data_IF_633901944187
#
_entry.id   IF_633901944187
#
_cell.length_a   1.000
_cell.length_b   1.000
_cell.length_c   1.000
_cell.angle_alpha   90.00
_cell.angle_beta   90.00
_cell.angle_gamma   90.00
#
_symmetry.space_group_name_H-M   'P 1'
#
loop_
_entity.id
_entity.type
_entity.pdbx_description
1 polymer ?
#
# COMPACT_ATOMS: atom_id res chain seq x y z
N UNK A 1 0.51 -8.84 -54.70
CA UNK A 1 -0.62 -10.08 -54.06
C UNK A 1 0.61 -10.47 -52.67
N UNK A 2 -0.64 -9.81 -51.76
CA UNK A 2 -0.28 -9.99 -50.28
C UNK A 2 -1.00 -11.43 -50.19
N UNK A 3 -0.32 -12.72 -49.54
CA UNK A 3 -0.42 -13.96 -49.44
C UNK A 3 -1.33 -13.63 -47.55
N UNK A 4 -2.30 -14.54 -47.54
CA UNK A 4 -2.87 -14.49 -46.38
C UNK A 4 -2.15 -15.34 -45.19
N UNK A 5 -1.71 -14.69 -44.01
CA UNK A 5 -1.11 -15.59 -43.31
C UNK A 5 -2.28 -16.45 -42.47
N UNK A 6 -1.99 -17.92 -42.35
CA UNK A 6 -2.72 -19.25 -41.49
C UNK A 6 -2.59 -18.28 -40.52
N UNK A 7 -3.34 -18.30 -39.53
CA UNK A 7 -3.72 -18.29 -38.31
C UNK A 7 -4.15 -19.86 -37.69
N UNK A 8 -2.79 -20.18 -36.82
CA UNK A 8 -3.44 -21.56 -35.97
C UNK A 8 -4.91 -21.52 -35.11
N UNK A 9 -5.64 -21.77 -35.57
CA UNK A 9 -6.71 -22.48 -34.66
C UNK A 9 -6.76 -23.14 -33.61
N UNK A 10 -6.58 -22.52 -32.66
CA UNK A 10 -7.14 -23.84 -31.51
C UNK A 10 -6.67 -22.99 -30.16
N UNK A 11 -7.91 -21.38 -29.72
CA UNK A 11 -8.12 -21.09 -28.40
C UNK A 11 -8.29 -22.50 -27.32
N UNK A 12 -7.37 -22.41 -26.50
CA UNK A 12 -8.10 -23.59 -25.61
C UNK A 12 -9.57 -23.21 -25.26
N UNK A 13 -10.20 -24.44 -24.99
CA UNK A 13 -11.84 -24.32 -24.85
C UNK A 13 -11.48 -24.60 -23.20
N UNK A 14 -11.74 -22.90 -22.63
CA UNK A 14 -12.09 -22.65 -21.06
C UNK A 14 -13.29 -23.11 -20.76
N UNK A 15 -13.25 -24.31 -20.23
CA UNK A 15 -14.34 -25.25 -19.80
C UNK A 15 -14.56 -26.20 -18.58
N UNK A 16 -13.01 -26.00 -18.27
CA UNK A 16 -12.74 -27.15 -16.81
C UNK A 16 -12.45 -26.32 -15.31
N UNK A 17 -12.59 -24.99 -15.50
CA UNK A 17 -11.83 -24.24 -14.30
C UNK A 17 -13.35 -23.76 -13.36
N UNK A 18 -14.05 -23.67 -14.04
CA UNK A 18 -15.46 -22.90 -13.26
C UNK A 18 -16.71 -24.38 -12.61
N UNK A 19 -15.95 -25.22 -12.54
CA UNK A 19 -17.20 -26.01 -11.55
C UNK A 19 -16.66 -26.86 -10.27
N UNK A 20 -15.38 -25.88 -9.34
CA UNK A 20 -14.97 -26.67 -8.35
C UNK A 20 -14.03 -25.94 -7.19
N UNK A 21 -14.85 -23.97 -8.05
CA UNK A 21 -14.66 -23.02 -6.73
C UNK A 21 -15.82 -23.18 -5.25
N UNK A 22 -15.41 -23.03 -4.56
CA UNK A 22 -16.16 -23.14 -3.02
C UNK A 22 -16.77 -22.19 -2.71
N UNK A 23 -17.80 -22.02 -2.37
CA UNK A 23 -18.83 -20.58 -2.05
C UNK A 23 -17.82 -19.72 -1.87
N UNK A 24 -17.52 -19.91 -0.43
CA UNK A 24 -16.29 -19.19 0.43
C UNK A 24 -15.27 -18.32 -0.72
N UNK A 25 -15.15 -19.05 -2.04
CA UNK A 25 -13.67 -18.70 -2.94
C UNK A 25 -14.28 -17.48 -3.84
N UNK A 26 -15.36 -18.35 -4.22
CA UNK A 26 -16.54 -17.41 -4.86
C UNK A 26 -16.84 -16.18 -4.51
N UNK A 27 -17.50 -16.02 -3.26
CA UNK A 27 -17.12 -14.85 -2.04
C UNK A 27 -16.14 -13.84 -2.32
N UNK A 28 -15.13 -14.26 -1.81
CA UNK A 28 -13.90 -13.87 -1.85
C UNK A 28 -13.58 -13.19 -3.21
N UNK A 29 -13.63 -14.13 -4.56
CA UNK A 29 -13.33 -13.17 -5.77
C UNK A 29 -14.26 -12.09 -6.23
N UNK A 30 -15.72 -12.06 -5.66
CA UNK A 30 -16.59 -10.95 -5.88
C UNK A 30 -16.49 -10.02 -4.84
N UNK A 31 -16.09 -10.20 -3.93
CA UNK A 31 -15.38 -8.60 -2.95
C UNK A 31 -13.88 -8.20 -3.80
N UNK A 32 -13.09 -8.93 -4.16
CA UNK A 32 -12.26 -8.57 -4.38
C UNK A 32 -12.45 -7.61 -5.76
N UNK A 33 -13.50 -8.23 -6.89
CA UNK A 33 -14.11 -7.50 -7.97
C UNK A 33 -14.57 -6.27 -8.13
N UNK A 34 -15.30 -6.62 -6.65
CA UNK A 34 -16.12 -5.09 -6.16
C UNK A 34 -15.36 -4.29 -5.44
N UNK A 35 -14.30 -4.15 -4.68
CA UNK A 35 -13.13 -3.35 -4.76
C UNK A 35 -12.24 -2.71 -5.80
N UNK A 36 -12.08 -3.46 -6.51
CA UNK A 36 -11.16 -3.08 -7.76
C UNK A 36 -12.24 -2.16 -8.73
N UNK A 37 -13.41 -2.43 -9.08
CA UNK A 37 -14.22 -1.90 -9.61
C UNK A 37 -14.76 -0.37 -8.67
N UNK A 38 -14.81 -0.54 -7.70
CA UNK A 38 -15.29 0.95 -7.18
C UNK A 38 -14.13 2.03 -7.14
N UNK A 39 -12.60 1.38 -6.65
CA UNK A 39 -11.83 2.38 -7.25
C UNK A 39 -11.94 2.61 -8.35
N UNK A 40 -12.04 2.38 -9.31
CA UNK A 40 -12.06 2.53 -10.89
C UNK A 40 -13.27 3.89 -10.81
N UNK A 41 -14.33 3.69 -10.16
CA UNK A 41 -15.50 4.63 -10.26
C UNK A 41 -15.31 5.85 -9.27
N UNK A 42 -14.41 5.64 -7.55
CA UNK A 42 -14.64 6.79 -7.14
C UNK A 42 -12.84 6.85 -6.72
N UNK A 43 -12.01 7.98 -7.67
CA UNK A 43 -11.02 8.02 -7.57
C UNK A 43 -11.05 9.17 -6.48
N UNK A 44 -9.47 9.55 -5.49
CA UNK A 44 -9.48 10.35 -4.71
C UNK A 44 -9.76 11.84 -5.71
N UNK A 45 -10.23 12.78 -5.22
CA UNK A 45 -10.72 14.12 -5.59
C UNK A 45 -9.40 14.48 -6.27
N UNK A 46 -9.30 15.29 -7.62
CA UNK A 46 -8.44 16.33 -8.02
C UNK A 46 -7.61 16.61 -7.76
N UNK A 47 -6.40 16.98 -7.53
CA UNK A 47 -5.59 17.84 -6.41
C UNK A 47 -5.70 17.61 -5.14
N UNK A 48 -6.03 16.04 -4.68
CA UNK A 48 -6.11 15.62 -3.26
C UNK A 48 -5.05 15.42 -2.67
N UNK A 49 -4.53 15.34 -1.68
CA UNK A 49 -3.60 15.04 -0.83
C UNK A 49 -3.85 14.23 0.65
N UNK A 50 -3.18 13.07 0.87
CA UNK A 50 -3.98 12.65 1.73
C UNK A 50 -3.25 13.26 3.15
N UNK A 51 -4.53 13.84 4.44
CA UNK A 51 -3.90 14.84 5.46
C UNK A 51 -2.73 14.38 6.17
N UNK A 52 -3.00 13.26 6.13
CA UNK A 52 -2.01 12.26 7.17
C UNK A 52 -0.21 12.41 6.05
N UNK A 53 -0.44 13.26 5.32
CA UNK A 53 1.26 13.98 4.62
C UNK A 53 1.13 15.21 4.91
N UNK A 54 1.12 15.22 6.60
CA UNK A 54 1.01 17.14 6.47
C UNK A 54 2.56 17.77 6.42
N UNK A 55 3.91 17.04 6.42
CA UNK A 55 5.17 17.30 6.26
C UNK A 55 5.99 16.25 6.06
N UNK A 56 6.05 16.65 3.93
CA UNK A 56 7.35 15.47 3.58
C UNK A 56 8.39 16.65 3.59
N UNK A 57 9.85 15.99 4.02
CA UNK A 57 10.84 16.61 3.87
C UNK A 57 11.19 16.57 2.28
N UNK A 58 11.87 17.12 1.97
CA UNK A 58 12.25 17.13 0.65
C UNK A 58 13.37 16.16 -0.16
N UNK A 59 14.10 15.00 1.25
CA UNK A 59 14.41 14.29 0.75
C UNK A 59 13.29 12.85 0.48
N UNK A 60 12.79 13.62 0.77
CA UNK A 60 11.03 12.34 0.83
C UNK A 60 10.29 12.54 -0.81
N UNK A 61 11.79 11.74 -1.92
CA UNK A 61 11.26 12.06 -3.13
C UNK A 61 9.88 11.19 -3.51
N UNK A 62 9.49 10.32 -2.79
CA UNK A 62 8.46 9.39 -3.21
C UNK A 62 7.57 9.21 -1.81
N UNK A 63 5.99 8.77 -1.49
CA UNK A 63 5.70 8.45 -0.45
C UNK A 63 4.42 7.41 -0.45
N UNK A 64 4.02 6.95 0.38
CA UNK A 64 3.21 6.01 0.40
C UNK A 64 2.04 5.97 0.97
N UNK A 65 1.34 6.06 0.72
CA UNK A 65 -0.41 5.96 1.35
C UNK A 65 -1.02 4.39 1.57
N UNK A 66 -1.58 4.01 2.41
CA UNK A 66 -2.29 2.46 2.17
C UNK A 66 -3.73 3.06 2.62
N UNK A 67 -4.92 3.07 2.04
CA UNK A 67 -5.94 3.11 2.69
C UNK A 67 -6.51 1.90 2.68
N UNK A 68 -6.76 0.95 4.17
CA UNK A 68 -7.15 -0.80 3.89
C UNK A 68 -8.47 -0.47 3.88
N UNK A 69 -9.34 0.35 4.24
CA UNK A 69 -10.97 -0.10 3.88
C UNK A 69 -11.28 0.23 2.29
N UNK A 70 -10.34 0.55 1.66
CA UNK A 70 -10.57 0.88 0.01
C UNK A 70 -9.90 -0.62 -0.72
N UNK A 71 -8.75 -0.95 0.19
CA UNK A 71 -7.98 -2.43 -0.33
C UNK A 71 -6.90 -1.51 -1.40
N UNK A 72 -6.71 -0.38 -1.08
CA UNK A 72 -6.01 0.56 -2.08
C UNK A 72 -4.61 0.78 -1.74
N UNK A 73 -3.27 1.29 -2.66
CA UNK A 73 -2.00 1.55 -2.09
C UNK A 73 -1.92 2.61 -2.90
N UNK A 74 -1.59 4.29 -2.70
CA UNK A 74 -1.28 5.47 -3.56
C UNK A 74 -0.18 5.52 -3.27
N UNK A 75 0.77 5.82 -4.71
CA UNK A 75 2.12 6.05 -4.35
C UNK A 75 2.24 7.84 -4.85
N UNK A 76 3.34 8.23 -4.23
CA UNK A 76 2.77 9.86 -4.57
C UNK A 76 4.67 10.34 -4.41
N UNK A 77 4.72 11.29 -5.73
CA UNK A 77 6.05 12.00 -5.62
C UNK A 77 5.87 13.62 -5.33
N UNK A 78 7.41 13.74 -4.55
CA UNK A 78 7.17 15.06 -3.35
C UNK A 78 8.74 15.60 -4.58
N UNK A 79 8.01 16.81 -4.77
CA UNK A 79 8.86 17.89 -6.05
C UNK A 79 9.09 18.82 -5.74
N UNK A 80 9.76 20.18 -6.47
CA UNK A 80 9.60 21.12 -5.71
C UNK A 80 8.21 21.70 -6.32
N UNK A 81 7.23 21.21 -7.41
CA UNK A 81 5.99 21.62 -7.24
C UNK A 81 4.83 21.09 -6.46
N UNK A 82 5.49 20.42 -5.46
CA UNK A 82 4.33 20.10 -4.23
C UNK A 82 4.34 18.30 -4.39
N UNK A 83 3.67 17.62 -3.92
CA UNK A 83 3.25 16.53 -3.86
C UNK A 83 2.02 15.88 -4.60
N UNK A 84 2.25 15.28 -5.57
CA UNK A 84 1.39 14.36 -6.89
C UNK A 84 1.27 12.95 -6.86
N UNK A 85 -0.48 12.73 -6.84
CA UNK A 85 -0.22 11.21 -6.91
C UNK A 85 -0.15 10.94 -8.58
N UNK A 86 0.85 9.68 -8.44
CA UNK A 86 1.33 9.28 -9.64
C UNK A 86 0.60 8.34 -10.06
N UNK A 87 0.43 7.38 -9.15
CA UNK A 87 -0.11 5.57 -9.37
C UNK A 87 -0.94 5.24 -8.21
N UNK A 88 -1.52 4.60 -8.49
CA UNK A 88 -2.74 3.51 -7.07
C UNK A 88 -2.64 2.25 -7.55
N UNK A 89 -2.86 1.00 -6.60
CA UNK A 89 -3.25 -0.22 -6.55
C UNK A 89 -3.48 -0.89 -5.98
N UNK A 90 -4.15 -2.21 -6.42
CA UNK A 90 -5.10 -2.67 -5.53
C UNK A 90 -4.38 -3.60 -4.59
N UNK A 91 -4.61 -3.91 -3.15
CA UNK A 91 -3.47 -4.73 -2.11
C UNK A 91 -4.72 -5.12 -1.29
N UNK A 92 -3.74 -6.31 -0.89
CA UNK A 92 -4.18 -7.92 0.35
C UNK A 92 -3.41 -7.26 1.58
N UNK A 93 -4.67 -6.79 2.38
CA UNK A 93 -3.96 -6.79 4.19
C UNK A 93 -3.81 -7.87 5.21
N UNK A 94 -4.06 -7.88 6.29
CA UNK A 94 -4.24 -9.01 7.04
C UNK A 94 -5.64 -9.53 7.06
N UNK A 95 -5.47 -10.80 7.23
CA UNK A 95 -6.93 -11.87 7.94
C UNK A 95 -7.68 -11.09 8.29
N UNK A 96 -7.08 -10.81 9.94
CA UNK A 96 -8.03 -10.43 10.78
C UNK A 96 -8.28 -8.90 10.65
N UNK A 97 -8.06 -8.01 9.60
CA UNK A 97 -7.85 -7.19 9.23
C UNK A 97 -6.70 -5.69 9.68
N UNK A 98 -6.98 -4.82 10.64
CA UNK A 98 -5.99 -4.00 10.70
C UNK A 98 -5.62 -3.61 12.73
N UNK A 99 -4.85 -2.70 13.05
CA UNK A 99 -4.72 -2.59 14.77
C UNK A 99 -3.87 -3.53 14.86
N UNK A 100 -2.57 -3.65 14.07
CA UNK A 100 -1.59 -5.09 14.77
C UNK A 100 -1.22 -4.03 15.96
N UNK A 101 -1.56 -5.05 17.31
CA UNK A 101 -0.90 -5.03 18.60
C UNK A 101 -0.26 -6.31 18.86
N UNK A 102 -0.11 -7.48 18.73
CA UNK A 102 0.65 -8.47 19.26
C UNK A 102 1.13 -9.30 17.93
N UNK A 103 2.40 -10.14 18.34
CA UNK A 103 2.77 -10.89 17.25
C UNK A 103 1.94 -12.37 16.92
N UNK A 104 1.77 -12.10 15.47
CA UNK A 104 1.01 -13.80 15.22
C UNK A 104 -0.45 -13.04 14.78
N UNK A 105 -1.29 -11.78 15.28
CA UNK A 105 -2.40 -11.54 15.12
C UNK A 105 -2.94 -11.72 14.02
N UNK A 106 -2.23 -11.70 12.75
CA UNK A 106 -2.77 -11.49 11.21
C UNK A 106 -2.99 -10.36 10.92
N UNK A 107 -2.51 -9.54 11.57
CA UNK A 107 -3.17 -7.63 11.33
C UNK A 107 -2.37 -6.60 10.67
N UNK A 108 -3.08 -6.03 10.19
CA UNK A 108 -1.85 -4.66 9.52
C UNK A 108 -2.13 -4.17 10.52
N UNK A 109 -0.44 -3.05 10.83
CA UNK A 109 -0.59 -1.83 11.53
C UNK A 109 -1.21 -0.92 10.69
N UNK A 110 -1.48 0.00 11.84
CA UNK A 110 -2.02 1.44 11.79
C UNK A 110 -0.83 2.12 12.10
N UNK A 111 -0.52 3.51 10.89
CA UNK A 111 0.82 4.25 11.64
C UNK A 111 1.41 4.82 10.18
N UNK A 112 2.01 5.65 11.06
CA UNK A 112 3.35 5.80 9.95
C UNK A 112 4.85 5.54 10.08
N UNK A 113 5.06 4.68 8.91
CA UNK A 113 6.24 4.18 8.99
C UNK A 113 7.44 4.71 7.44
N UNK A 114 8.48 3.78 7.98
CA UNK A 114 9.17 4.37 6.50
C UNK A 114 9.80 2.68 6.10
N UNK A 115 10.43 3.27 4.94
CA UNK A 115 11.08 1.27 3.69
C UNK A 115 12.09 1.79 4.45
N UNK A 116 12.67 -0.12 5.24
CA UNK A 116 14.12 -0.09 5.57
C UNK A 116 14.50 -0.49 4.82
N UNK A 117 14.43 -1.47 3.60
CA UNK A 117 15.48 -2.13 2.71
C UNK A 117 14.55 -2.08 1.45
N UNK A 118 15.24 -3.09 0.66
CA UNK A 118 14.39 -3.45 -0.82
C UNK A 118 15.05 -4.82 -0.53
N UNK A 119 14.55 -5.67 -0.67
CA UNK A 119 14.87 -7.15 -0.89
C UNK A 119 14.55 -7.70 -1.81
N UNK A 120 15.44 -8.27 -3.03
CA UNK A 120 15.53 -8.98 -4.02
C UNK A 120 15.03 -10.40 -4.32
N UNK A 121 14.32 -10.70 -5.37
CA UNK A 121 13.95 -12.11 -5.29
C UNK A 121 14.55 -12.94 -5.32
N UNK A 122 15.45 -12.87 -5.54
CA UNK A 122 16.72 -14.07 -5.36
C UNK A 122 17.38 -14.30 -3.96
N UNK A 123 17.08 -13.26 -3.06
CA UNK A 123 17.00 -13.34 -1.69
C UNK A 123 15.54 -13.67 -0.47
N UNK A 124 14.54 -14.26 -1.31
CA UNK A 124 13.17 -14.37 -1.23
C UNK A 124 12.96 -15.73 -1.62
N UNK A 125 12.26 -16.25 -0.47
CA UNK A 125 11.34 -17.64 -1.26
C UNK A 125 9.88 -17.17 -2.31
N UNK A 126 9.62 -17.82 -3.05
CA UNK A 126 8.56 -17.20 -4.02
C UNK A 126 7.07 -16.71 -3.39
N UNK A 127 7.13 -17.05 -2.57
CA UNK A 127 5.88 -16.19 -1.62
C UNK A 127 5.77 -15.11 -1.54
N UNK A 128 6.67 -14.41 -1.56
CA UNK A 128 6.92 -12.99 -1.72
C UNK A 128 7.10 -12.23 -3.02
N UNK A 129 6.65 -13.06 -4.12
CA UNK A 129 7.03 -12.89 -5.37
C UNK A 129 8.40 -12.08 -5.98
N UNK A 130 8.08 -10.75 -6.58
CA UNK A 130 9.61 -10.01 -6.99
C UNK A 130 10.02 -9.63 -6.09
N UNK A 131 9.84 -9.52 -4.96
CA UNK A 131 10.56 -8.76 -4.28
C UNK A 131 9.79 -8.00 -2.71
N UNK A 132 10.54 -7.45 -1.82
CA UNK A 132 9.86 -6.94 -0.71
C UNK A 132 10.20 -5.65 -0.04
N UNK A 133 9.47 -4.98 0.71
CA UNK A 133 10.08 -3.72 0.73
C UNK A 133 9.32 -3.70 2.30
N UNK A 134 10.59 -4.24 3.09
CA UNK A 134 10.63 -4.02 4.92
C UNK A 134 10.31 -2.64 5.12
N UNK A 135 8.91 -2.40 6.24
CA UNK A 135 9.00 -0.84 7.02
C UNK A 135 9.47 -1.70 8.60
N UNK A 136 9.69 -0.11 9.45
CA UNK A 136 10.01 -0.24 10.21
C UNK A 136 8.90 -0.50 11.31
N UNK A 137 8.06 -1.40 11.31
CA UNK A 137 7.15 -1.83 12.42
C UNK A 137 7.70 -2.92 13.03
N UNK A 138 7.34 -2.79 14.44
CA UNK A 138 7.37 -1.50 15.52
C UNK A 138 8.01 -0.75 15.26
N UNK A 139 7.38 1.00 15.40
CA UNK A 139 7.89 2.12 15.37
C UNK A 139 8.36 2.22 17.01
N UNK A 140 9.14 3.57 17.41
CA UNK A 140 9.40 4.20 18.76
C UNK A 140 7.63 3.96 19.82
N UNK A 141 6.74 4.49 18.54
CA UNK A 141 5.37 5.18 18.99
C UNK A 141 4.68 3.54 19.27
N UNK A 142 4.87 3.03 18.55
CA UNK A 142 4.13 1.22 18.77
C UNK A 142 4.57 0.48 19.47
N UNK A 143 5.82 0.51 20.49
CA UNK A 143 6.70 -0.05 20.77
C UNK A 143 6.49 0.74 22.31
N UNK A 144 6.20 2.24 22.83
CA UNK A 144 5.60 3.21 24.07
C UNK A 144 4.11 2.46 24.19
N UNK A 145 3.63 1.81 22.94
CA UNK A 145 2.08 1.16 23.22
C UNK A 145 2.25 0.28 23.42
N UNK A 146 3.11 -1.09 23.65
CA UNK A 146 3.18 -2.48 24.06
C UNK A 146 2.85 -3.04 22.82
N UNK A 147 2.87 -2.88 21.48
CA UNK A 147 2.56 -3.62 20.43
C UNK A 147 3.83 -4.43 20.20
N UNK A 148 3.72 -5.19 19.82
CA UNK A 148 4.84 -6.59 19.58
C UNK A 148 4.62 -7.26 18.31
N UNK A 149 5.79 -8.12 17.79
CA UNK A 149 6.09 -8.69 16.08
C UNK A 149 7.03 -7.65 15.45
N UNK A 150 7.21 -8.58 14.70
CA UNK A 150 8.10 -7.79 12.98
C UNK A 150 7.84 -8.14 11.78
N UNK A 151 8.10 -7.67 10.77
CA UNK A 151 8.56 -8.87 9.55
C UNK A 151 7.21 -8.06 8.69
N UNK A 152 6.84 -6.87 8.84
CA UNK A 152 5.69 -6.18 8.24
C UNK A 152 5.93 -5.48 6.94
N UNK A 153 5.81 -6.22 6.23
CA UNK A 153 6.64 -5.88 4.65
C UNK A 153 5.15 -5.26 3.62
N UNK A 154 5.84 -4.50 2.42
CA UNK A 154 5.12 -4.62 1.32
C UNK A 154 5.72 -5.33 0.31
N UNK A 155 4.83 -6.56 0.17
CA UNK A 155 5.33 -7.87 -1.07
C UNK A 155 4.67 -8.01 -2.36
N UNK A 156 5.01 -8.47 -3.12
CA UNK A 156 4.48 -9.39 -4.26
C UNK A 156 3.68 -10.76 -3.75
N UNK A 157 3.10 -11.48 -4.62
CA UNK A 157 2.67 -12.63 -4.82
C UNK A 157 3.61 -13.44 -5.34
N UNK A 158 2.79 -14.96 -5.00
CA UNK A 158 3.59 -15.89 -5.50
C UNK A 158 3.17 -15.89 -7.15
N UNK A 159 4.73 -16.70 -7.98
CA UNK A 159 4.37 -16.44 -9.12
C UNK A 159 3.50 -17.10 -9.95
N UNK A 160 2.47 -18.05 -9.45
CA UNK A 160 1.08 -18.76 -9.92
C UNK A 160 0.37 -17.69 -9.43
N UNK A 161 -0.16 -16.37 -8.68
CA UNK A 161 -0.91 -16.22 -8.17
C UNK A 161 -1.01 -14.41 -8.53
N UNK A 162 -1.84 -14.09 -9.27
CA UNK A 162 -1.65 -12.81 -9.88
C UNK A 162 -2.29 -11.86 -8.61
N UNK A 163 -2.98 -12.00 -8.10
CA UNK A 163 -3.67 -10.99 -6.48
C UNK A 163 -3.78 -11.82 -5.74
N UNK A 164 -4.50 -11.69 -4.31
CA UNK A 164 -5.00 -12.41 -3.46
C UNK A 164 -6.36 -11.92 -2.74
N UNK A 165 -7.30 -12.03 -1.95
CA UNK A 165 -8.45 -11.28 -1.64
C UNK A 165 -7.88 -10.32 -0.77
N UNK A 166 -9.45 -9.33 -0.52
CA UNK A 166 -8.46 -7.95 0.17
C UNK A 166 -7.90 -8.50 1.62
N UNK A 167 -8.34 -9.60 1.67
CA UNK A 167 -7.72 -9.94 3.55
C UNK A 167 -7.67 -11.28 3.54
N UNK A 168 -6.10 -10.96 2.97
CA UNK A 168 -5.62 -12.74 3.00
C UNK A 168 -4.42 -12.75 3.29
N UNK A 169 -3.83 -11.83 4.14
CA UNK A 169 -2.17 -11.81 4.71
C UNK A 169 -1.58 -11.89 6.14
N UNK A 170 -0.99 -12.37 6.67
CA UNK A 170 -0.77 -12.80 8.48
C UNK A 170 -0.10 -10.71 8.09
N UNK A 171 -0.26 -10.04 7.70
CA UNK A 171 -0.12 -8.69 8.43
C UNK A 171 0.53 -7.69 7.17
N UNK A 172 0.96 -8.46 6.41
CA UNK A 172 1.44 -7.85 5.20
C UNK A 172 0.72 -7.16 4.67
N UNK A 173 1.41 -5.76 3.41
CA UNK A 173 0.55 -5.35 2.50
C UNK A 173 0.94 -5.78 1.04
N UNK A 174 0.07 -6.86 0.30
CA UNK A 174 0.24 -7.55 -0.32
C UNK A 174 -0.05 -7.24 -1.97
N UNK A 175 0.82 -6.91 -2.85
CA UNK A 175 0.38 -6.07 -4.43
C UNK A 175 0.81 -7.14 -5.05
N UNK A 176 0.24 -7.14 -6.50
CA UNK A 176 0.40 -7.73 -7.98
C UNK A 176 1.76 -7.55 -7.81
N UNK A 177 2.52 -8.46 -8.53
CA UNK A 177 3.79 -8.42 -8.83
C UNK A 177 3.95 -7.13 -10.06
N UNK A 178 2.97 -6.95 -11.08
CA UNK A 178 3.94 -5.92 -12.19
C UNK A 178 3.60 -4.77 -11.29
N UNK A 179 2.22 -4.47 -10.25
CA UNK A 179 2.39 -3.06 -9.51
C UNK A 179 3.55 -3.31 -8.60
N UNK A 180 3.94 -4.31 -7.74
CA UNK A 180 5.35 -3.73 -6.81
C UNK A 180 6.07 -3.71 -7.53
N UNK A 181 6.92 -4.47 -8.50
CA UNK A 181 7.56 -3.82 -9.93
C UNK A 181 7.84 -2.19 -9.82
N UNK A 182 7.06 -1.61 -10.38
CA UNK A 182 6.58 0.02 -10.34
C UNK A 182 6.91 0.69 -8.97
N UNK A 183 6.34 -0.03 -8.01
CA UNK A 183 7.16 0.80 -6.92
C UNK A 183 8.73 0.28 -6.65
N UNK A 184 8.85 -0.65 -6.84
CA UNK A 184 10.27 -1.30 -6.53
C UNK A 184 11.28 0.18 -6.97
N UNK A 185 11.24 0.20 -8.30
CA UNK A 185 12.09 1.41 -9.34
C UNK A 185 11.57 2.59 -8.51
N UNK A 186 10.88 2.88 -7.61
CA UNK A 186 10.85 4.94 -7.30
C UNK A 186 10.96 4.93 -5.82
N UNK A 187 10.45 3.61 -5.10
CA UNK A 187 10.80 3.56 -3.46
C UNK A 187 12.46 3.61 -3.21
N UNK A 188 13.01 4.38 -1.91
CA UNK A 188 14.14 4.56 -1.55
C UNK A 188 14.00 4.29 0.03
N UNK A 189 14.95 3.16 -0.12
CA UNK A 189 14.99 2.96 1.90
C UNK A 189 15.34 4.18 3.12
N UNK A 190 14.73 3.89 3.85
CA UNK A 190 14.91 5.02 4.80
C UNK A 190 14.47 6.39 4.44
N UNK A 191 14.06 6.99 3.62
CA UNK A 191 13.36 8.01 2.87
C UNK A 191 11.57 7.93 2.10
N UNK A 192 11.48 7.03 2.25
CA UNK A 192 10.27 6.82 1.25
C UNK A 192 9.33 6.22 3.08
N UNK A 193 8.57 7.48 2.95
CA UNK A 193 7.34 7.18 4.29
C UNK A 193 5.80 6.11 3.78
N UNK A 194 5.59 5.49 4.07
CA UNK A 194 4.47 4.63 4.43
C UNK A 194 3.85 4.80 5.76
N UNK A 195 2.78 5.76 4.49
CA UNK A 195 1.33 6.08 5.87
C UNK A 195 0.50 4.71 6.03
N UNK A 196 -0.12 4.17 6.73
CA UNK A 196 -0.88 3.27 6.70
C UNK A 196 -2.21 3.72 7.79
N UNK A 197 -3.39 3.39 7.20
CA UNK A 197 -4.60 3.81 7.96
C UNK A 197 -5.72 3.15 6.96
N UNK A 198 -6.48 3.34 8.39
CA UNK A 198 -7.60 2.33 7.93
C UNK A 198 -8.53 2.77 6.52
N UNK A 199 -8.84 4.67 6.83
CA UNK A 199 -8.98 5.77 5.68
C UNK A 199 -8.24 6.58 5.46
N UNK A 200 -8.04 7.05 4.18
CA UNK A 200 -7.59 8.03 3.75
C UNK A 200 -8.02 9.51 3.92
N UNK A 201 -7.97 10.53 4.61
CA UNK A 201 -8.48 12.15 4.52
C UNK A 201 -7.94 12.77 3.16
N UNK A 202 -8.69 12.70 2.00
CA UNK A 202 -8.14 13.66 1.34
C UNK A 202 -8.74 14.89 1.39
N UNK A 203 -7.04 15.88 1.14
CA UNK A 203 -7.44 17.62 1.55
C UNK A 203 -7.24 18.07 0.28
N UNK A 204 -7.72 19.19 -0.03
CA UNK A 204 -7.11 20.40 -0.61
C UNK A 204 -5.15 20.58 -0.09
N UNK A 205 -4.54 20.95 -1.19
CA UNK A 205 -3.04 22.06 -0.48
C UNK A 205 -3.02 22.78 0.47
N UNK A 206 -3.86 23.48 -0.31
CA UNK A 206 -4.09 24.88 0.80
C UNK A 206 -5.24 24.59 1.98
N UNK A 207 -5.78 23.63 2.43
CA UNK A 207 -6.01 23.40 3.42
C UNK A 207 -5.15 22.20 3.78
N UNK A 208 -3.76 21.43 3.88
CA UNK A 208 -3.43 21.34 4.12
C UNK A 208 -2.30 22.00 4.27
N UNK A 209 -1.92 23.08 4.39
CA UNK A 209 -1.07 24.22 4.34
C UNK A 209 -1.14 24.91 5.22
N UNK A 210 -2.91 25.05 5.91
CA UNK A 210 -3.48 25.45 6.64
C UNK A 210 -3.20 24.85 8.49
N UNK A 211 -3.45 23.72 7.97
CA UNK A 211 -3.42 22.51 9.27
C UNK A 211 -1.34 22.46 9.81
N UNK A 212 -0.69 22.73 8.45
CA UNK A 212 1.17 22.48 8.54
C UNK A 212 0.93 23.62 9.43
N UNK A 213 0.59 24.91 8.90
CA UNK A 213 0.80 26.27 9.72
C UNK A 213 0.20 25.93 10.88
N UNK A 214 -0.96 25.56 11.52
CA UNK A 214 -1.17 25.11 12.78
C UNK A 214 -0.51 24.41 13.64
N UNK A 215 -0.41 23.12 13.28
CA UNK A 215 1.06 22.21 13.93
C UNK A 215 2.18 23.01 13.67
N UNK A 216 2.95 23.38 13.07
CA UNK A 216 4.26 24.58 13.06
C UNK A 216 3.93 25.56 14.69
N UNK A 217 3.02 26.15 14.60
CA UNK A 217 2.43 27.11 15.44
C UNK A 217 2.46 26.13 17.42
N UNK A 218 1.51 25.48 17.16
CA UNK A 218 1.46 24.64 18.58
C UNK A 218 2.34 24.27 18.57
N UNK A 219 3.36 23.44 17.93
CA UNK A 219 4.97 22.81 18.11
C UNK A 219 5.96 23.81 18.68
N UNK A 220 5.96 25.13 18.39
CA UNK A 220 6.59 26.67 18.69
C UNK A 220 6.29 26.53 19.89
N UNK A 221 4.89 26.87 20.56
CA UNK A 221 4.93 27.46 21.75
C UNK A 221 4.52 25.80 22.69
N UNK A 222 4.94 25.00 22.02
CA UNK A 222 5.04 23.92 23.09
C UNK A 222 6.68 23.57 23.66
N UNK A 223 7.70 24.08 22.63
CA UNK A 223 9.44 23.88 22.50
C UNK A 223 9.63 25.39 23.36
N UNK A 224 8.61 26.59 23.57
CA UNK A 224 8.89 27.58 24.26
C UNK A 224 8.00 27.48 26.02
N UNK A 225 7.50 26.63 26.16
CA UNK A 225 7.13 26.12 27.77
C UNK A 225 7.82 25.29 27.95
N UNK A 226 8.63 24.33 27.36
CA UNK A 226 9.12 23.85 28.11
C UNK A 226 10.79 24.54 28.40
N UNK A 227 10.90 25.18 27.90
CA UNK A 227 12.65 26.20 28.36
C UNK A 227 11.92 27.11 29.28
N UNK A 228 11.29 27.43 29.49
CA UNK A 228 10.75 27.68 31.32
C UNK A 228 11.20 26.83 32.34
#
# INVERSE_FOLDING_TARGET
>A
FVRPVNMPGDLPKSTALASSASPEALKELREESMLRLKALREKPPANSIPSQFLALAERNKHAIAVDTSRSRLYLFENSSNGVKLIADYYISVGKLGVEKSLEGDQRTPLGVYYVTGSLRPTSLVDFYGVGALPINYPNPLDLKRGKTGSGIWLHGTPSEQFSRPPKASDGCVVLANPDLNRILTSVRSRTTPVVIAERLNWVTKTSLDAEKANFNAALMAWRQAKVQ
#
